data_IF_562805790678
#
_entry.id   IF_562805790678
#
_cell.length_a   1.000
_cell.length_b   1.000
_cell.length_c   1.000
_cell.angle_alpha   90.00
_cell.angle_beta   90.00
_cell.angle_gamma   90.00
#
_symmetry.space_group_name_H-M   'P 1'
#
loop_
_entity.id
_entity.type
_entity.pdbx_description
1 polymer ?
#
# COMPACT_ATOMS: atom_id res chain seq x y z
N UNK A 1 2.08 17.50 -24.21
CA UNK A 1 2.20 16.26 -23.87
C UNK A 1 2.24 16.19 -22.18
N UNK A 2 1.72 15.89 -21.42
CA UNK A 2 2.06 15.98 -19.91
C UNK A 2 2.74 14.43 -19.17
N UNK A 3 3.67 14.61 -18.16
CA UNK A 3 4.34 12.97 -18.34
C UNK A 3 4.74 13.93 -16.59
N UNK A 4 4.74 12.61 -15.98
CA UNK A 4 4.92 12.42 -14.10
C UNK A 4 6.53 11.63 -14.08
N UNK A 5 7.11 11.57 -13.17
CA UNK A 5 8.20 11.15 -12.68
C UNK A 5 8.25 10.58 -11.47
N UNK A 6 7.58 9.26 -10.91
CA UNK A 6 7.91 8.82 -9.70
C UNK A 6 9.83 7.80 -9.40
N UNK A 7 10.86 8.48 -8.83
CA UNK A 7 12.10 7.59 -8.96
C UNK A 7 12.12 6.61 -7.65
N UNK A 8 11.31 6.85 -6.77
CA UNK A 8 10.57 5.82 -6.12
C UNK A 8 9.18 4.90 -5.95
N UNK A 9 9.05 4.61 -6.57
CA UNK A 9 7.52 3.89 -7.01
C UNK A 9 7.80 2.47 -6.05
N UNK A 10 6.52 2.35 -5.30
CA UNK A 10 6.43 1.21 -4.24
C UNK A 10 4.97 0.32 -5.08
N UNK A 11 5.54 -0.95 -4.35
CA UNK A 11 4.20 -1.46 -4.44
C UNK A 11 3.50 -1.47 -3.14
N UNK A 12 2.40 -0.97 -2.67
CA UNK A 12 1.71 -0.06 -1.46
C UNK A 12 1.45 -1.73 -1.16
N UNK A 13 1.11 -2.36 -0.15
CA UNK A 13 0.42 -3.52 0.61
C UNK A 13 -0.29 -3.02 1.31
N UNK A 14 -1.63 -3.07 1.37
CA UNK A 14 -2.85 -3.04 2.47
C UNK A 14 -3.23 -4.31 3.18
N UNK A 15 -3.31 -4.11 4.61
CA UNK A 15 -3.51 -5.43 4.85
C UNK A 15 -4.70 -4.57 6.00
N UNK A 16 -6.21 -5.47 5.59
CA UNK A 16 -7.29 -5.46 6.51
C UNK A 16 -7.39 -6.27 7.28
N UNK A 17 -7.07 -5.51 8.35
CA UNK A 17 -7.03 -6.53 10.09
C UNK A 17 -8.32 -6.30 10.88
N UNK A 18 -9.09 -7.35 11.51
CA UNK A 18 -9.85 -6.59 12.85
C UNK A 18 -9.32 -6.39 14.02
N UNK A 19 -9.46 -4.85 14.72
CA UNK A 19 -9.06 -4.95 16.09
C UNK A 19 -7.74 -5.38 16.62
N UNK A 20 -6.71 -4.07 15.70
CA UNK A 20 -5.16 -4.60 15.71
C UNK A 20 -4.90 -4.64 17.19
N UNK A 21 -4.02 -5.21 17.13
CA UNK A 21 -3.30 -5.94 18.35
C UNK A 21 -1.73 -5.29 18.40
N UNK A 22 -1.44 -4.96 19.43
CA UNK A 22 -0.03 -4.86 19.25
C UNK A 22 1.01 -5.55 20.33
N UNK A 23 1.69 -6.32 19.50
CA UNK A 23 2.32 -6.95 20.17
C UNK A 23 1.75 -8.55 20.20
N UNK A 24 1.00 -8.69 19.45
CA UNK A 24 0.50 -10.32 19.32
C UNK A 24 0.46 -10.56 17.57
N UNK A 25 0.47 -11.56 17.80
CA UNK A 25 0.09 -12.13 15.98
C UNK A 25 -1.52 -11.59 15.48
N UNK A 26 -2.00 -10.86 14.78
CA UNK A 26 -2.78 -10.65 13.80
C UNK A 26 -3.16 -11.08 12.77
N UNK A 27 -4.33 -11.78 12.56
CA UNK A 27 -4.81 -12.31 11.42
C UNK A 27 -5.43 -11.41 10.17
N UNK A 28 -4.59 -11.48 9.30
CA UNK A 28 -5.06 -10.72 7.70
C UNK A 28 -6.70 -11.40 7.19
N UNK A 29 -7.64 -10.56 7.50
CA UNK A 29 -8.90 -10.73 6.58
C UNK A 29 -8.67 -10.89 5.12
N UNK A 30 -8.38 -9.37 4.37
CA UNK A 30 -7.83 -9.47 3.30
C UNK A 30 -6.82 -8.47 2.89
N UNK A 31 -6.13 -8.84 2.01
CA UNK A 31 -4.66 -8.44 1.55
C UNK A 31 -5.17 -7.90 0.22
N UNK A 32 -4.51 -6.25 -0.18
CA UNK A 32 -4.31 -5.60 -1.52
C UNK A 32 -3.17 -5.45 -1.60
N UNK A 33 -2.93 -5.05 -3.10
CA UNK A 33 -1.88 -4.75 -3.91
C UNK A 33 -2.24 -3.34 -4.69
N UNK A 34 -1.52 -2.13 -4.27
CA UNK A 34 -1.45 -1.38 -5.41
C UNK A 34 -0.37 -0.02 -6.14
N UNK A 35 -0.18 -0.17 -7.21
CA UNK A 35 1.02 0.52 -7.44
C UNK A 35 0.91 1.77 -7.40
N UNK A 36 1.66 1.52 -5.72
CA UNK A 36 2.48 3.60 -5.16
C UNK A 36 3.12 4.14 -6.08
N UNK A 37 2.88 5.55 -5.45
CA UNK A 37 4.26 6.35 -6.04
C UNK A 37 3.43 7.68 -6.73
N UNK A 38 3.69 8.79 -6.04
CA UNK A 38 3.35 10.37 -6.14
C UNK A 38 3.25 10.63 -7.93
N UNK A 39 3.68 10.58 -8.74
CA UNK A 39 3.53 10.53 -10.12
C UNK A 39 2.60 9.21 -11.11
N UNK A 40 2.71 8.11 -10.32
CA UNK A 40 1.71 7.05 -10.06
C UNK A 40 0.46 7.71 -10.04
N UNK A 41 0.21 8.37 -8.88
CA UNK A 41 -1.09 8.54 -8.32
C UNK A 41 -1.56 10.17 -9.69
N UNK A 42 -1.04 10.45 -10.01
CA UNK A 42 -1.46 11.70 -10.51
C UNK A 42 -1.96 10.89 -12.17
#
# INVERSE_FOLDING_TARGET
MIGTVTLNPAIDVILEVSNLKINHYNKVLNAHTTSGGKGINV
#
